data_IF_502512654030
#
_entry.id   IF_502512654030
#
_cell.length_a   1.000
_cell.length_b   1.000
_cell.length_c   1.000
_cell.angle_alpha   90.00
_cell.angle_beta   90.00
_cell.angle_gamma   90.00
#
_symmetry.space_group_name_H-M   'P 1'
#
loop_
_entity.id
_entity.type
_entity.pdbx_description
1 polymer ?
#
# COMPACT_ATOMS: atom_id res chain seq x y z
N UNK A 1 16.20 6.49 -30.93
CA UNK A 1 16.83 5.61 -30.15
C UNK A 1 16.99 6.50 -28.56
N UNK A 2 16.16 5.84 -27.67
CA UNK A 2 16.10 6.51 -26.34
C UNK A 2 16.47 6.06 -25.36
N UNK A 3 17.26 6.80 -24.60
CA UNK A 3 18.60 6.35 -23.57
C UNK A 3 18.24 5.40 -22.28
N UNK A 4 18.39 4.56 -22.18
CA UNK A 4 18.40 3.43 -21.20
C UNK A 4 19.13 3.66 -19.80
N UNK A 5 19.98 4.86 -19.63
CA UNK A 5 20.56 5.23 -18.35
C UNK A 5 19.96 5.86 -17.16
N UNK A 6 18.20 5.95 -17.45
CA UNK A 6 17.31 6.03 -16.49
C UNK A 6 17.39 4.95 -15.62
N UNK A 7 17.18 4.91 -14.84
CA UNK A 7 16.95 3.47 -14.01
C UNK A 7 15.02 3.42 -13.92
N UNK A 8 14.95 2.65 -15.07
CA UNK A 8 13.88 1.47 -15.02
C UNK A 8 14.75 0.09 -14.55
N UNK A 9 13.70 -0.48 -13.61
CA UNK A 9 14.28 -1.57 -12.56
C UNK A 9 14.87 -1.05 -11.09
N UNK A 10 14.34 -1.45 -10.23
CA UNK A 10 13.22 -2.69 -9.88
C UNK A 10 12.31 -2.45 -8.50
N UNK A 11 11.41 -3.43 -8.44
CA UNK A 11 11.17 -4.44 -7.06
C UNK A 11 9.90 -4.09 -6.71
N UNK A 12 9.42 -2.67 -6.93
CA UNK A 12 7.90 -1.98 -6.65
C UNK A 12 6.77 -1.11 -7.72
N UNK A 13 6.62 -1.83 -9.09
CA UNK A 13 5.70 -1.11 -9.34
C UNK A 13 4.57 -2.05 -9.12
N UNK A 14 4.45 -2.12 -8.16
CA UNK A 14 2.82 -2.00 -7.35
C UNK A 14 2.36 -0.54 -7.45
N UNK A 15 1.96 -0.55 -9.29
CA UNK A 15 1.18 0.92 -9.25
C UNK A 15 0.12 0.34 -8.84
N UNK A 16 -0.30 1.02 -7.44
CA UNK A 16 -1.24 1.67 -6.59
C UNK A 16 -2.53 0.76 -7.44
N UNK A 17 -3.04 -0.62 -7.43
CA UNK A 17 -4.13 -1.23 -7.40
C UNK A 17 -4.46 -2.80 -6.62
N UNK A 18 -4.58 -2.50 -5.24
CA UNK A 18 -5.49 -3.67 -5.00
C UNK A 18 -6.78 -3.61 -4.53
N UNK A 19 -7.28 -3.19 -6.04
CA UNK A 19 -8.59 -4.55 -5.60
C UNK A 19 -9.60 -4.18 -4.56
N UNK A 20 -10.81 -3.65 -4.87
CA UNK A 20 -12.26 -3.96 -3.99
C UNK A 20 -11.75 -5.71 -3.88
N UNK A 21 -11.69 -5.89 -2.35
CA UNK A 21 -11.42 -6.89 -1.78
C UNK A 21 -13.23 -8.19 -1.26
N UNK A 22 -13.46 -8.33 -2.79
CA UNK A 22 -14.89 -9.02 -2.33
C UNK A 22 -14.70 -10.55 -2.45
N UNK A 23 -13.08 -11.14 -2.48
CA UNK A 23 -12.62 -12.24 -2.15
C UNK A 23 -11.09 -12.27 -1.49
N UNK A 24 -10.87 -13.65 -1.40
CA UNK A 24 -9.50 -13.50 -0.86
C UNK A 24 -8.13 -13.34 -1.49
N UNK A 25 -7.55 -12.34 -1.09
CA UNK A 25 -6.46 -11.97 -1.46
C UNK A 25 -5.40 -13.55 -1.99
N UNK A 26 -5.15 -13.21 -3.00
CA UNK A 26 -4.29 -14.40 -3.31
C UNK A 26 -2.86 -14.82 -2.49
N UNK A 27 -2.70 -15.62 -1.86
CA UNK A 27 -1.66 -15.94 -0.73
C UNK A 27 -0.59 -16.84 -1.90
N UNK A 28 -0.64 -17.67 -2.57
CA UNK A 28 0.50 -17.97 -3.22
C UNK A 28 0.82 -17.46 -4.49
N UNK A 29 1.84 -17.29 -4.74
CA UNK A 29 2.50 -16.62 -6.11
C UNK A 29 1.88 -17.24 -7.26
N UNK A 30 1.05 -18.38 -7.32
CA UNK A 30 0.46 -18.76 -8.39
C UNK A 30 -0.44 -18.28 -8.94
N UNK A 31 -1.39 -18.32 -7.34
CA UNK A 31 -2.38 -17.13 -7.89
C UNK A 31 -2.65 -15.74 -7.25
N UNK A 32 -1.26 -15.27 -7.51
CA UNK A 32 -0.71 -13.51 -7.75
C UNK A 32 -0.96 -13.92 -8.99
N UNK A 33 -0.44 -14.73 -9.54
CA UNK A 33 0.28 -14.03 -11.35
C UNK A 33 -1.03 -14.42 -11.83
N UNK A 34 -1.91 -15.71 -11.60
CA UNK A 34 -3.33 -16.04 -12.17
C UNK A 34 -4.28 -14.91 -12.04
N UNK A 35 -3.99 -14.04 -11.03
CA UNK A 35 -4.61 -12.89 -10.52
C UNK A 35 -4.46 -11.34 -11.17
N UNK A 36 -2.88 -11.24 -12.03
CA UNK A 36 -2.53 -10.30 -12.05
C UNK A 36 -2.70 -10.82 -13.91
N UNK A 37 -2.28 -11.69 -14.16
CA UNK A 37 -2.64 -11.81 -15.61
C UNK A 37 -4.50 -11.62 -15.62
N UNK A 38 -5.16 -12.07 -15.54
CA UNK A 38 -6.70 -11.88 -15.44
C UNK A 38 -7.44 -10.42 -15.03
N UNK A 39 -6.73 -9.62 -14.47
CA UNK A 39 -7.04 -8.46 -14.67
C UNK A 39 -6.17 -7.59 -14.42
N UNK A 40 -5.35 -7.31 -14.82
CA UNK A 40 -4.21 -6.26 -14.43
C UNK A 40 -3.26 -6.39 -15.84
N UNK A 41 -2.79 -7.61 -16.22
CA UNK A 41 -2.21 -7.46 -17.44
C UNK A 41 -2.61 -8.18 -18.19
N UNK A 42 -4.06 -8.30 -19.23
CA UNK A 42 -4.40 -9.82 -19.57
C UNK A 42 -3.28 -10.37 -20.79
N UNK A 43 -2.74 -9.25 -21.29
CA UNK A 43 -2.05 -9.89 -22.11
C UNK A 43 -0.24 -10.35 -21.82
N UNK A 44 0.19 -10.28 -20.37
CA UNK A 44 1.28 -11.16 -19.47
C UNK A 44 0.75 -12.37 -19.27
N UNK A 45 2.39 -12.92 -19.22
CA UNK A 45 2.37 -13.95 -18.47
C UNK A 45 2.25 -14.39 -17.08
N UNK A 46 1.60 -15.87 -16.89
CA UNK A 46 2.00 -15.92 -15.44
C UNK A 46 3.23 -16.47 -15.13
N UNK A 47 3.91 -17.41 -15.59
CA UNK A 47 5.09 -17.66 -15.71
C UNK A 47 6.35 -16.46 -15.80
N UNK A 48 6.41 -15.37 -16.61
CA UNK A 48 6.80 -14.18 -16.30
C UNK A 48 6.62 -13.42 -15.06
N UNK A 49 5.30 -13.45 -14.59
CA UNK A 49 5.68 -12.92 -12.89
C UNK A 49 6.09 -13.52 -12.14
N UNK A 50 5.64 -15.04 -11.92
CA UNK A 50 6.52 -15.82 -10.97
C UNK A 50 8.00 -15.82 -11.19
N UNK A 51 8.70 -15.61 -12.47
CA UNK A 51 10.21 -15.65 -12.39
C UNK A 51 10.34 -14.43 -11.95
N UNK A 52 10.00 -13.31 -12.04
CA UNK A 52 10.04 -11.97 -11.50
C UNK A 52 9.66 -12.01 -10.30
N UNK A 53 9.14 -12.11 -9.94
CA UNK A 53 8.45 -12.69 -8.15
C UNK A 53 10.08 -13.23 -7.29
N UNK A 54 10.42 -14.50 -8.40
CA UNK A 54 11.42 -15.65 -7.82
C UNK A 54 12.60 -14.77 -7.94
N UNK A 55 13.57 -13.71 -9.29
CA UNK A 55 13.76 -13.06 -8.77
C UNK A 55 14.19 -12.01 -7.90
N UNK A 56 13.11 -11.48 -7.18
CA UNK A 56 12.89 -10.30 -6.40
C UNK A 56 13.47 -11.42 -4.91
N UNK A 57 12.74 -12.31 -4.80
CA UNK A 57 13.03 -13.27 -3.60
C UNK A 57 14.52 -13.77 -3.56
N UNK A 58 15.41 -14.04 -4.36
CA UNK A 58 16.88 -14.06 -4.70
C UNK A 58 17.56 -13.08 -4.65
N UNK A 59 16.78 -12.19 -4.93
CA UNK A 59 17.78 -10.58 -5.41
C UNK A 59 17.97 -10.14 -3.44
N UNK A 60 18.51 -10.21 -2.43
CA UNK A 60 18.55 -9.79 -1.40
C UNK A 60 18.92 -8.48 -1.24
N UNK A 61 18.51 -7.50 -2.19
CA UNK A 61 18.77 -5.93 -2.00
C UNK A 61 17.85 -5.37 -1.38
N UNK A 62 16.37 -6.20 -0.54
CA UNK A 62 15.03 -5.58 -0.33
C UNK A 62 16.02 -5.51 1.29
N UNK A 63 17.21 -6.64 1.67
CA UNK A 63 17.10 -6.26 2.99
C UNK A 63 18.36 -4.88 3.25
N UNK A 64 18.79 -4.22 2.26
CA UNK A 64 19.27 -2.83 2.50
C UNK A 64 18.26 -1.66 2.10
N UNK A 65 17.44 -2.02 1.71
CA UNK A 65 16.78 -0.88 1.20
C UNK A 65 15.82 -0.39 2.31
N UNK A 66 15.91 0.60 2.81
CA UNK A 66 14.66 1.61 3.50
C UNK A 66 13.56 2.00 2.86
N UNK A 67 12.73 1.51 4.05
CA UNK A 67 11.35 1.80 3.38
C UNK A 67 10.62 2.38 3.89
N UNK A 68 9.69 3.91 3.40
CA UNK A 68 8.64 4.32 3.85
C UNK A 68 7.65 3.59 3.09
N UNK A 69 6.59 3.25 4.63
CA UNK A 69 5.07 2.64 3.66
C UNK A 69 4.39 2.89 4.37
N UNK A 70 3.36 3.45 3.71
CA UNK A 70 2.14 4.70 3.84
C UNK A 70 1.18 3.59 3.64
N UNK A 71 -0.02 3.27 4.51
CA UNK A 71 -1.05 2.12 4.44
C UNK A 71 -1.91 3.68 4.29
N UNK A 72 -3.15 3.76 3.22
CA UNK A 72 -4.67 4.36 3.11
C UNK A 72 -5.73 3.19 3.19
N UNK A 73 -6.06 3.76 4.39
CA UNK A 73 -7.50 2.71 4.74
C UNK A 73 -8.75 3.07 4.46
N UNK A 74 -9.42 3.13 3.84
CA UNK A 74 -10.91 3.05 3.62
C UNK A 74 -11.95 2.37 5.18
N UNK A 75 -12.59 3.13 5.64
CA UNK A 75 -13.34 3.13 6.74
C UNK A 75 -14.68 3.76 6.29
N UNK A 76 -14.99 3.62 5.21
CA UNK A 76 -16.44 4.49 4.35
C UNK A 76 -17.23 3.35 5.20
N UNK A 77 -18.55 3.88 4.90
CA UNK A 77 -20.03 3.05 5.21
C UNK A 77 -20.31 1.90 4.58
N UNK A 78 -19.83 1.94 2.90
CA UNK A 78 -19.47 0.90 2.40
C UNK A 78 -18.23 -0.57 2.77
N UNK A 79 -17.70 -0.14 3.48
CA UNK A 79 -16.94 -0.97 4.22
C UNK A 79 -17.43 -2.07 4.78
N UNK A 80 -17.96 -0.97 6.22
CA UNK A 80 -18.59 -2.07 7.04
C UNK A 80 -17.62 -1.89 8.15
N UNK A 81 -18.28 -2.11 9.30
CA UNK A 81 -16.77 -2.24 10.90
C UNK A 81 -16.42 -4.06 10.72
N UNK A 82 -17.07 -4.80 10.40
CA UNK A 82 -16.58 -6.07 10.01
C UNK A 82 -15.44 -6.24 9.08
N UNK A 83 -15.82 -5.67 7.97
CA UNK A 83 -14.78 -5.48 6.85
C UNK A 83 -13.28 -4.37 7.24
N UNK A 84 -13.83 -3.72 8.21
CA UNK A 84 -12.50 -3.10 8.55
C UNK A 84 -12.02 -3.60 9.78
N UNK A 85 -12.52 -4.56 10.23
CA UNK A 85 -11.27 -5.15 10.96
C UNK A 85 -10.62 -6.32 10.40
N UNK A 86 -10.86 -7.04 9.35
CA UNK A 86 -10.20 -7.80 8.25
C UNK A 86 -8.94 -6.61 7.97
N UNK A 87 -9.60 -5.50 7.53
CA UNK A 87 -8.17 -4.48 7.09
C UNK A 87 -7.12 -4.01 7.97
N UNK A 88 -7.61 -3.93 8.91
CA UNK A 88 -6.57 -3.78 10.18
C UNK A 88 -5.51 -4.92 10.53
N UNK A 89 -6.50 -6.31 10.47
CA UNK A 89 -5.67 -7.77 10.49
C UNK A 89 -4.80 -7.99 9.32
N UNK A 90 -5.22 -7.69 7.77
CA UNK A 90 -4.33 -7.64 6.67
C UNK A 90 -3.05 -6.39 6.56
N UNK A 91 -3.39 -5.09 7.26
CA UNK A 91 -2.04 -4.52 7.86
C UNK A 91 -1.32 -4.88 8.77
N UNK A 92 -1.60 -5.50 9.66
CA UNK A 92 -0.92 -6.37 10.68
C UNK A 92 0.16 -7.35 10.13
N UNK A 93 -0.55 -8.24 9.61
CA UNK A 93 -0.12 -9.18 8.82
C UNK A 93 0.94 -8.75 7.76
N UNK A 94 1.14 -7.92 7.39
CA UNK A 94 1.85 -7.25 6.57
C UNK A 94 3.29 -7.11 7.17
N UNK A 95 2.78 -6.04 8.29
CA UNK A 95 3.66 -5.34 9.48
C UNK A 95 4.74 -6.52 10.33
N UNK A 96 3.76 -7.96 10.09
CA UNK A 96 4.58 -9.07 10.90
C UNK A 96 5.46 -9.62 9.99
N UNK A 97 5.66 -9.28 8.32
CA UNK A 97 6.69 -9.57 7.41
C UNK A 97 7.55 -8.65 7.35
N UNK A 98 7.89 -7.59 8.16
CA UNK A 98 8.92 -6.38 8.02
C UNK A 98 9.99 -6.13 9.18
N UNK A 99 10.81 -5.71 9.13
CA UNK A 99 11.67 -5.30 9.80
C UNK A 99 11.86 -3.60 10.45
N UNK A 100 10.58 -3.50 10.82
CA UNK A 100 10.21 -2.24 11.51
C UNK A 100 11.08 -1.46 12.55
N UNK A 101 11.45 -0.51 11.86
CA UNK A 101 12.77 0.30 12.43
C UNK A 101 12.44 1.70 12.09
N UNK A 102 13.35 2.44 12.73
CA UNK A 102 13.33 4.16 12.12
C UNK A 102 14.76 4.04 11.26
N UNK A 103 14.86 3.13 10.89
CA UNK A 103 16.66 2.83 10.16
C UNK A 103 15.83 1.77 8.73
N UNK A 104 15.48 1.06 8.67
CA UNK A 104 14.72 0.23 7.89
C UNK A 104 13.47 0.39 7.57
N UNK A 105 12.10 -0.29 7.96
CA UNK A 105 11.12 0.16 7.46
C UNK A 105 10.27 1.21 8.56
N UNK A 106 10.09 2.08 7.79
CA UNK A 106 9.20 3.17 8.60
C UNK A 106 7.38 2.99 8.02
N UNK A 107 6.56 2.94 8.96
CA UNK A 107 5.24 2.70 8.61
C UNK A 107 4.55 4.19 9.34
N UNK A 108 3.58 4.48 8.50
CA UNK A 108 2.34 5.24 8.64
C UNK A 108 1.07 4.80 7.84
N UNK A 109 0.18 5.22 8.50
CA UNK A 109 -1.67 5.04 8.19
C UNK A 109 -1.93 6.13 8.49
N UNK A 110 -2.99 6.48 6.97
CA UNK A 110 -3.73 7.56 6.65
C UNK A 110 -5.64 7.00 7.12
N UNK A 111 -6.44 7.08 7.72
CA UNK A 111 -8.06 6.72 7.58
C UNK A 111 -8.30 7.40 6.95
N UNK A 112 -9.36 7.06 5.65
CA UNK A 112 -10.20 7.65 4.87
C UNK A 112 -11.81 7.38 5.16
N UNK A 113 -12.62 8.20 4.76
CA UNK A 113 -14.11 7.96 4.90
C UNK A 113 -14.67 9.28 4.03
N UNK A 114 -15.27 10.34 4.65
CA UNK A 114 -15.92 11.50 4.48
C UNK A 114 -14.56 12.90 4.67
N UNK A 115 -13.86 12.04 5.59
CA UNK A 115 -12.61 13.11 5.74
C UNK A 115 -11.11 12.05 6.06
N UNK A 116 -10.03 12.44 5.48
CA UNK A 116 -8.82 11.40 5.82
C UNK A 116 -8.18 12.02 6.74
N UNK A 117 -7.30 10.90 7.18
CA UNK A 117 -6.89 12.04 9.01
C UNK A 117 -5.56 11.32 9.26
N UNK A 118 -4.71 11.64 9.40
CA UNK A 118 -3.14 10.67 9.69
C UNK A 118 -3.26 10.17 11.40
N UNK A 119 -3.71 9.21 11.29
CA UNK A 119 -3.64 8.27 12.49
C UNK A 119 -2.26 8.22 13.09
N UNK A 120 -1.16 8.00 12.39
CA UNK A 120 0.18 8.05 12.99
C UNK A 120 1.44 8.36 11.55
N UNK A 121 2.52 9.03 11.82
CA UNK A 121 3.30 9.32 10.60
C UNK A 121 4.57 8.31 10.89
N UNK A 122 5.32 8.37 9.85
CA UNK A 122 6.74 7.72 9.50
C UNK A 122 7.26 7.81 10.32
N UNK A 123 7.68 8.51 11.43
CA UNK A 123 8.53 8.62 12.50
C UNK A 123 7.90 8.45 13.72
N UNK A 124 6.27 7.79 14.16
CA UNK A 124 5.71 7.93 15.12
C UNK A 124 6.12 6.60 15.91
N UNK A 125 6.58 5.80 15.12
CA UNK A 125 6.46 4.30 15.83
C UNK A 125 7.90 3.56 15.25
N UNK A 126 8.62 3.48 15.85
CA UNK A 126 10.31 2.63 15.98
C UNK A 126 10.19 0.93 16.26
N UNK A 127 9.01 0.76 16.25
CA UNK A 127 8.98 -0.96 16.41
C UNK A 127 7.62 -1.89 15.75
N UNK A 128 7.84 -3.22 15.61
CA UNK A 128 6.71 -3.42 15.47
C UNK A 128 5.13 -3.77 16.13
N UNK A 129 5.65 -3.95 17.33
CA UNK A 129 4.71 -3.93 18.43
C UNK A 129 3.67 -2.72 18.67
N UNK A 130 4.83 -1.50 18.80
CA UNK A 130 4.11 0.04 18.70
C UNK A 130 2.65 -0.26 17.36
N UNK A 131 3.73 -0.02 16.11
CA UNK A 131 2.81 -0.13 15.07
C UNK A 131 1.50 -1.33 15.21
N UNK A 132 1.85 -2.37 15.02
CA UNK A 132 0.53 -3.20 15.43
C UNK A 132 -0.72 -2.54 16.93
N UNK A 133 -0.57 -2.19 17.80
CA UNK A 133 -0.65 -1.72 18.89
C UNK A 133 -1.62 -0.15 18.24
N UNK A 134 -1.25 0.67 17.48
CA UNK A 134 -1.73 1.86 16.98
C UNK A 134 -2.81 1.37 15.75
N UNK A 135 -2.50 0.51 14.98
CA UNK A 135 -3.44 -0.06 13.79
C UNK A 135 -4.65 -0.87 15.10
N UNK A 136 -3.96 -1.54 15.53
CA UNK A 136 -5.65 -1.94 16.61
C UNK A 136 -6.01 -0.93 16.97
N UNK A 137 -6.21 0.43 17.04
CA UNK A 137 -6.30 1.04 18.06
C UNK A 137 -7.23 2.19 17.19
N UNK A 138 -7.12 2.10 16.00
CA UNK A 138 -8.10 2.98 14.86
C UNK A 138 -9.17 2.40 14.99
N UNK A 139 -9.93 3.25 14.94
CA UNK A 139 -11.34 2.98 14.82
C UNK A 139 -11.95 3.35 13.91
N UNK A 140 -13.51 2.93 13.70
CA UNK A 140 -14.10 3.06 12.02
C UNK A 140 -15.41 4.22 12.58
N UNK A 141 -15.47 4.50 11.55
CA UNK A 141 -16.38 6.17 11.64
C UNK A 141 -17.46 5.97 10.40
N UNK A 142 -17.01 5.56 8.96
CA UNK A 142 -18.26 5.11 8.39
C UNK A 142 -18.22 6.24 7.10
N UNK A 143 -19.00 7.07 6.62
CA UNK A 143 -19.40 8.05 5.78
C UNK A 143 -19.14 7.40 3.89
N UNK A 144 -18.60 8.76 3.84
CA UNK A 144 -18.30 8.56 2.48
C UNK A 144 -16.49 7.74 2.08
N UNK A 145 -16.26 8.03 0.76
CA UNK A 145 -15.39 7.49 -0.06
C UNK A 145 -14.43 8.40 -0.81
N UNK A 146 -14.20 9.49 -0.04
CA UNK A 146 -13.17 9.95 -0.61
C UNK A 146 -11.65 9.58 -0.63
N UNK A 147 -11.10 9.27 -1.87
CA UNK A 147 -9.92 8.81 -2.07
C UNK A 147 -8.93 9.16 -2.80
N UNK A 148 -9.40 10.57 -3.62
CA UNK A 148 -8.90 11.54 -4.19
C UNK A 148 -8.28 12.41 -2.86
N UNK A 149 -8.56 13.10 -1.93
CA UNK A 149 -8.34 13.73 -0.91
C UNK A 149 -7.28 12.98 0.03
N UNK A 150 -7.69 11.78 0.23
CA UNK A 150 -6.76 10.80 1.42
C UNK A 150 -5.12 10.55 0.50
N UNK A 151 -4.96 10.43 -1.20
CA UNK A 151 -4.23 10.54 -1.73
C UNK A 151 -3.59 11.80 -1.71
N UNK A 152 -4.07 12.69 -1.76
CA UNK A 152 -3.38 14.31 -1.47
C UNK A 152 -2.81 14.64 -0.02
N UNK A 153 -3.72 13.67 1.13
CA UNK A 153 -3.26 13.67 2.43
C UNK A 153 -1.90 13.41 2.14
N UNK A 154 -1.36 12.09 1.79
CA UNK A 154 -0.65 11.16 1.61
C UNK A 154 0.74 12.24 1.02
N UNK A 155 0.53 12.51 -0.01
CA UNK A 155 1.61 13.24 -0.77
C UNK A 155 1.81 14.59 0.08
N UNK A 156 1.01 15.27 0.85
CA UNK A 156 0.94 16.70 0.96
C UNK A 156 1.68 16.67 2.75
N UNK A 157 1.52 15.62 3.21
CA UNK A 157 1.56 15.78 4.47
C UNK A 157 2.93 14.49 5.18
N UNK A 158 2.51 13.44 4.73
CA UNK A 158 2.93 12.04 5.34
C UNK A 158 4.66 12.04 4.57
N UNK A 159 4.57 12.30 3.05
CA UNK A 159 5.77 11.77 2.52
C UNK A 159 6.02 12.92 1.99
N UNK A 160 6.13 14.11 2.96
CA UNK A 160 7.36 15.32 3.15
C UNK A 160 7.84 14.81 4.04
N UNK A 161 7.87 13.93 5.02
CA UNK A 161 8.61 13.34 6.12
C UNK A 161 9.41 12.39 5.75
N UNK A 162 9.32 11.85 4.45
CA UNK A 162 10.41 11.02 3.98
C UNK A 162 11.45 10.65 3.93
N UNK A 163 12.81 9.96 4.41
CA UNK A 163 14.11 9.78 3.94
C UNK A 163 14.07 10.22 2.75
N UNK A 164 15.09 11.50 2.49
CA UNK A 164 16.14 12.01 1.28
C UNK A 164 16.55 11.21 0.62
N UNK A 165 17.45 10.05 1.05
CA UNK A 165 18.15 9.00 0.67
C UNK A 165 17.00 7.46 -0.46
N UNK A 166 18.03 7.03 -0.76
CA UNK A 166 17.15 5.81 -1.05
C UNK A 166 16.23 4.81 -1.02
N UNK A 167 15.49 5.48 -0.01
CA UNK A 167 14.23 4.63 0.64
C UNK A 167 12.93 4.36 -0.33
N UNK A 168 12.73 3.20 -0.56
CA UNK A 168 11.38 2.90 -1.40
C UNK A 168 10.64 3.65 -0.63
N UNK A 169 9.75 4.38 -1.30
CA UNK A 169 8.40 5.19 -0.80
C UNK A 169 7.28 4.43 -1.21
N UNK A 170 6.35 3.39 -0.28
CA UNK A 170 5.07 2.25 -0.94
C UNK A 170 4.03 3.40 -0.79
N UNK A 171 3.40 2.79 -0.92
CA UNK A 171 2.10 3.32 -0.52
C UNK A 171 0.72 2.02 -1.19
N UNK A 172 -0.02 1.86 0.12
CA UNK A 172 -0.69 0.52 -0.27
C UNK A 172 -2.01 0.93 0.20
N UNK A 173 -3.20 1.59 -0.51
CA UNK A 173 -4.37 1.86 -0.76
C UNK A 173 -5.38 0.63 -0.53
N UNK A 174 -6.17 0.52 1.03
CA UNK A 174 -7.07 -0.40 0.95
C UNK A 174 -8.29 0.16 1.03
N UNK A 175 -9.65 -0.50 -0.11
CA UNK A 175 -10.43 0.07 0.12
C UNK A 175 -11.69 -1.36 -1.44
N UNK A 176 -12.27 -0.88 -0.64
CA UNK A 176 -13.81 -1.63 -1.20
C UNK A 176 -14.20 -1.25 -2.90
N UNK A 177 -13.66 -0.14 -3.36
CA UNK A 177 -13.14 -0.13 -4.35
C UNK A 177 -14.39 0.94 -5.42
N UNK A 178 -14.91 1.76 -4.59
CA UNK A 178 -16.09 2.86 -5.36
C UNK A 178 -15.60 4.16 -4.40
N UNK A 179 -14.81 4.84 -5.05
CA UNK A 179 -14.34 6.08 -5.01
C UNK A 179 -15.90 7.12 -5.13
N UNK A 180 -16.04 8.33 -4.50
CA UNK A 180 -17.08 9.03 -4.43
C UNK A 180 -16.85 10.51 -6.05
N UNK A 181 -15.05 9.87 -6.16
CA UNK A 181 -15.03 10.73 -7.39
C UNK A 181 -14.23 10.01 -8.67
N UNK A 182 -14.15 8.82 -9.16
CA UNK A 182 -13.57 8.08 -10.16
C UNK A 182 -12.47 9.20 -11.06
N UNK A 183 -12.84 10.55 -11.29
CA UNK A 183 -11.93 11.34 -12.27
C UNK A 183 -10.87 12.01 -11.17
N UNK A 184 -11.36 12.60 -9.86
CA UNK A 184 -10.23 13.28 -8.78
C UNK A 184 -9.48 12.17 -8.94
N UNK A 185 -9.91 10.99 -8.24
CA UNK A 185 -8.67 9.88 -7.89
C UNK A 185 -7.89 9.27 -8.68
N UNK A 186 -8.32 9.69 -10.01
CA UNK A 186 -7.31 9.04 -10.84
C UNK A 186 -6.27 10.28 -11.18
N UNK A 187 -6.71 11.27 -11.00
CA UNK A 187 -5.65 12.16 -10.98
C UNK A 187 -4.99 12.65 -10.20
N UNK A 188 -5.31 12.54 -8.54
CA UNK A 188 -4.93 12.64 -7.57
C UNK A 188 -3.12 11.39 -7.71
N UNK A 189 -3.35 9.56 -8.38
CA UNK A 189 -3.03 8.75 -8.21
C UNK A 189 -1.92 8.95 -9.23
N UNK A 190 -1.99 10.12 -10.56
CA UNK A 190 -0.74 10.04 -11.21
C UNK A 190 0.27 11.23 -10.90
N UNK A 191 -0.06 12.01 -9.91
CA UNK A 191 0.88 13.10 -9.30
C UNK A 191 1.43 12.59 -8.37
#
# INVERSE_FOLDING_TARGET
MSNLAKPLHSGLIMSLFILTLKETVPISKKEQATYWVQYINPNGSEKSFIESADKLEQKNDCASAQIDLVFLIDSSGSVGSDNFKKTKTFLINIVDNLDISLMETRVAVIRFSSSPLVIFGLDTHSTKAAVKSAINAIGYDGGGTQTDTALDLARTSVFTNTRKSVAAKVLVLVTDGKSNSETKTVAAAKN
#
